data_IF_853699950491
#
_entry.id   IF_853699950491
#
_cell.length_a   1.000
_cell.length_b   1.000
_cell.length_c   1.000
_cell.angle_alpha   90.00
_cell.angle_beta   90.00
_cell.angle_gamma   90.00
#
_symmetry.space_group_name_H-M   'P 1'
#
loop_
_entity.id
_entity.type
_entity.pdbx_description
1 polymer ?
#
# COMPACT_ATOMS: atom_id res chain seq x y z
N UNK A 1 -6.78 -19.57 0.92
CA UNK A 1 -5.85 -19.83 1.19
C UNK A 1 -5.15 -20.02 2.54
N UNK A 2 -4.12 -20.67 3.05
CA UNK A 2 -3.47 -19.86 4.08
C UNK A 2 -2.99 -19.16 4.70
N UNK A 3 -3.56 -17.82 5.71
CA UNK A 3 -2.96 -16.72 6.66
C UNK A 3 -1.74 -16.87 6.00
N UNK A 4 -0.61 -17.31 6.17
CA UNK A 4 0.59 -17.16 6.08
C UNK A 4 0.96 -16.95 4.37
N UNK A 5 0.02 -17.48 3.30
CA UNK A 5 0.33 -17.52 1.81
C UNK A 5 -0.48 -16.26 1.65
N UNK A 6 -1.37 -15.59 2.23
CA UNK A 6 -1.45 -14.43 1.61
C UNK A 6 -0.52 -13.14 2.63
N UNK A 7 -0.17 -13.60 3.38
CA UNK A 7 0.74 -12.06 3.86
C UNK A 7 1.72 -12.36 2.97
N UNK A 8 2.46 -13.12 3.02
CA UNK A 8 3.76 -13.40 1.54
C UNK A 8 2.73 -12.49 0.30
N UNK A 9 2.18 -12.99 -0.30
CA UNK A 9 1.43 -12.24 -1.60
C UNK A 9 1.14 -10.78 -1.20
N UNK A 10 0.47 -10.36 0.13
CA UNK A 10 0.73 -8.85 0.10
C UNK A 10 1.95 -7.93 0.74
N UNK A 11 2.90 -8.95 1.02
CA UNK A 11 4.39 -8.25 0.93
C UNK A 11 4.77 -8.12 -0.20
N UNK A 12 4.65 -8.73 -1.22
CA UNK A 12 4.75 -9.05 -2.81
C UNK A 12 4.53 -7.90 -3.30
N UNK A 13 3.25 -7.95 -3.57
CA UNK A 13 2.52 -7.11 -4.15
C UNK A 13 3.02 -5.70 -3.83
N UNK A 14 2.85 -5.19 -2.46
CA UNK A 14 3.16 -4.10 -1.84
C UNK A 14 4.32 -3.61 -2.27
N UNK A 15 4.99 -4.40 -2.31
CA UNK A 15 6.69 -4.30 -2.64
C UNK A 15 6.65 -3.71 -4.24
N UNK A 16 6.05 -4.69 -4.59
CA UNK A 16 5.62 -4.25 -7.06
C UNK A 16 5.17 -2.87 -6.62
N UNK A 17 3.89 -2.45 -6.13
CA UNK A 17 3.85 -1.37 -6.21
C UNK A 17 4.69 -0.09 -5.55
N UNK A 18 5.14 -0.13 -4.76
CA UNK A 18 6.33 0.51 -4.60
C UNK A 18 7.57 0.82 -5.34
N UNK A 19 7.91 -0.23 -6.33
CA UNK A 19 8.79 0.02 -7.26
C UNK A 19 8.43 0.50 -8.82
N UNK A 20 6.87 0.46 -8.78
CA UNK A 20 6.15 1.37 -9.68
C UNK A 20 6.48 2.60 -9.18
N UNK A 21 5.94 3.01 -7.90
CA UNK A 21 5.52 4.11 -7.45
C UNK A 21 6.34 4.86 -7.83
N UNK A 22 8.22 4.10 -6.95
CA UNK A 22 9.62 5.03 -6.96
C UNK A 22 9.48 5.50 -8.72
N UNK A 23 9.09 4.50 -9.91
CA UNK A 23 9.58 4.94 -11.24
C UNK A 23 8.59 5.90 -11.68
N UNK A 24 7.48 5.85 -11.45
CA UNK A 24 6.52 7.10 -11.39
C UNK A 24 6.89 8.58 -10.57
N UNK A 25 7.71 8.24 -9.96
CA UNK A 25 8.52 9.73 -8.86
C UNK A 25 9.42 10.29 -9.11
N UNK A 26 10.17 9.09 -9.66
CA UNK A 26 11.59 9.53 -10.46
C UNK A 26 11.61 10.15 -11.88
N UNK A 27 10.90 9.67 -12.84
CA UNK A 27 10.56 9.89 -14.00
C UNK A 27 9.11 10.98 -14.10
N UNK A 28 9.03 11.26 -13.05
CA UNK A 28 7.60 12.69 -13.67
C UNK A 28 7.66 13.36 -14.16
N UNK A 29 9.13 14.11 -14.62
CA UNK A 29 9.52 14.92 -15.40
C UNK A 29 9.65 14.95 -16.41
N UNK A 30 10.33 13.34 -17.12
CA UNK A 30 10.02 13.23 -18.44
C UNK A 30 8.23 12.63 -19.06
N UNK A 31 7.50 12.58 -18.07
CA UNK A 31 5.98 11.77 -18.72
C UNK A 31 5.68 13.40 -18.91
N UNK A 32 4.41 13.61 -19.90
CA UNK A 32 3.62 14.43 -20.13
C UNK A 32 2.69 14.20 -19.89
N UNK A 33 2.51 13.89 -18.32
CA UNK A 33 0.98 13.32 -17.29
C UNK A 33 1.35 14.73 -16.15
N UNK A 34 0.22 14.80 -16.10
CA UNK A 34 0.50 15.58 -14.79
C UNK A 34 -0.26 14.79 -13.56
N UNK A 35 0.91 14.17 -12.79
CA UNK A 35 0.86 13.17 -11.53
C UNK A 35 0.34 14.26 -10.43
N UNK A 36 -0.06 13.91 -9.87
CA UNK A 36 -0.30 14.25 -8.04
C UNK A 36 0.56 14.20 -7.46
N UNK A 37 0.72 15.59 -6.99
CA UNK A 37 2.29 16.02 -6.35
C UNK A 37 2.37 15.13 -4.82
N UNK A 38 1.48 14.20 -4.61
CA UNK A 38 2.25 13.27 -3.54
C UNK A 38 3.62 12.37 -4.36
N UNK A 39 3.43 12.43 -5.68
CA UNK A 39 3.97 11.41 -6.44
C UNK A 39 5.51 11.95 -6.53
N UNK A 40 5.54 13.48 -6.27
CA UNK A 40 6.51 14.16 -6.59
C UNK A 40 7.43 14.65 -5.06
N UNK A 41 6.55 14.96 -4.05
CA UNK A 41 7.02 14.31 -2.94
C UNK A 41 7.86 13.19 -2.57
N UNK A 42 7.23 12.24 -2.56
CA UNK A 42 8.31 10.75 -2.85
C UNK A 42 9.91 10.83 -3.74
N UNK A 43 10.04 11.86 -4.49
CA UNK A 43 11.35 11.83 -5.38
C UNK A 43 12.76 11.76 -4.04
N UNK A 44 12.95 12.92 -2.95
CA UNK A 44 13.87 12.79 -2.22
C UNK A 44 13.90 11.67 -1.72
N UNK A 45 12.85 10.58 -1.40
CA UNK A 45 12.71 9.47 -0.34
C UNK A 45 13.54 8.41 -1.33
N UNK A 46 12.54 8.15 -2.30
CA UNK A 46 13.00 7.15 -3.39
C UNK A 46 14.88 7.28 -4.22
N UNK A 47 14.99 8.55 -3.99
CA UNK A 47 16.43 9.10 -3.96
C UNK A 47 17.76 8.59 -2.81
N UNK A 48 17.60 8.75 -1.79
CA UNK A 48 17.61 8.31 -0.66
C UNK A 48 18.26 6.63 -0.70
N UNK A 49 17.06 6.13 -0.56
CA UNK A 49 17.26 4.49 -0.80
C UNK A 49 17.46 3.92 -2.06
N UNK A 50 17.64 2.49 -1.89
CA UNK A 50 17.74 1.96 -3.20
C UNK A 50 16.65 1.29 -2.96
N UNK A 51 16.07 0.78 -4.82
CA UNK A 51 15.01 0.64 -5.00
C UNK A 51 14.74 -1.22 -4.39
N UNK A 52 15.37 -1.70 -4.10
CA UNK A 52 15.61 -2.63 -2.88
C UNK A 52 15.06 -2.35 -1.60
N UNK A 53 16.14 -1.76 -1.01
CA UNK A 53 15.25 -1.17 0.28
C UNK A 53 14.38 -0.76 0.17
N UNK A 54 13.60 0.58 -0.12
CA UNK A 54 12.23 0.69 -0.54
C UNK A 54 10.97 -0.18 -0.44
N UNK A 55 11.28 -1.20 -1.43
CA UNK A 55 10.41 -1.77 -1.72
C UNK A 55 10.03 -2.97 -0.38
N UNK A 56 11.60 -3.19 0.40
CA UNK A 56 11.34 -4.26 1.21
C UNK A 56 10.58 -3.50 2.59
N UNK A 57 10.81 -2.25 2.43
CA UNK A 57 10.21 -1.70 3.69
C UNK A 57 8.67 -1.71 3.32
N UNK A 58 8.21 -1.17 2.05
CA UNK A 58 6.81 -0.67 1.89
C UNK A 58 6.44 -2.72 2.23
N UNK A 59 6.84 -3.57 1.65
CA UNK A 59 6.34 -4.98 1.80
C UNK A 59 6.21 -5.39 2.72
N UNK A 60 7.41 -5.25 4.22
CA UNK A 60 7.45 -5.19 5.22
C UNK A 60 6.53 -4.49 6.13
N UNK A 61 5.63 -3.46 5.88
CA UNK A 61 4.44 -2.65 6.03
C UNK A 61 3.58 -3.05 6.09
N UNK A 62 3.34 -3.40 4.65
CA UNK A 62 2.27 -4.65 4.33
C UNK A 62 2.08 -5.93 4.85
N UNK A 63 3.10 -6.24 4.98
CA UNK A 63 3.02 -7.72 5.62
C UNK A 63 2.43 -7.23 7.55
N UNK A 64 2.75 -6.89 7.56
CA UNK A 64 2.35 -6.13 9.45
C UNK A 64 1.24 -5.69 9.78
N UNK A 65 0.70 -5.03 8.31
CA UNK A 65 -0.70 -4.65 8.31
C UNK A 65 -1.86 -5.75 8.16
N UNK A 66 -1.43 -6.59 7.24
CA UNK A 66 -2.42 -7.50 6.76
C UNK A 66 -2.91 -8.59 7.66
N UNK A 67 -2.24 -9.08 8.81
CA UNK A 67 -2.90 -10.26 9.88
C UNK A 67 -3.44 -9.34 10.51
N UNK A 68 -3.83 -7.90 10.94
CA UNK A 68 -4.73 -6.51 11.95
C UNK A 68 -5.84 -6.80 10.74
N UNK A 69 -5.81 -6.61 9.70
CA UNK A 69 -6.99 -6.69 8.82
C UNK A 69 -7.73 -8.05 8.93
N UNK A 70 -6.85 -9.11 8.82
CA UNK A 70 -7.49 -10.77 8.62
C UNK A 70 -7.90 -10.98 10.30
N UNK A 71 -7.85 -10.56 11.38
CA UNK A 71 -7.91 -10.98 12.40
C UNK A 71 -9.21 -10.17 12.51
N UNK A 72 -9.61 -8.78 12.16
CA UNK A 72 -10.79 -8.44 12.30
C UNK A 72 -12.12 -9.02 11.19
N UNK A 73 -11.46 -9.20 10.09
CA UNK A 73 -12.50 -9.41 9.01
C UNK A 73 -11.51 -10.68 7.57
N UNK A 74 -12.00 -12.09 7.89
CA UNK A 74 -10.93 -12.37 6.71
C UNK A 74 -11.33 -12.29 5.26
N UNK A 75 -10.56 -12.74 4.59
CA UNK A 75 -10.25 -12.59 3.07
C UNK A 75 -11.37 -13.26 2.15
N UNK A 76 -11.87 -12.01 1.72
CA UNK A 76 -12.82 -12.17 0.34
C UNK A 76 -12.56 -13.43 -0.09
N UNK A 77 -13.30 -14.17 -0.52
CA UNK A 77 -13.52 -15.42 -1.46
C UNK A 77 -14.64 -15.26 -3.03
N UNK A 78 -14.31 -16.30 -4.24
CA UNK A 78 -15.06 -15.79 -4.93
C UNK A 78 -16.39 -16.69 -4.40
N UNK A 79 -16.75 -16.72 -3.76
CA UNK A 79 -17.81 -17.12 -3.05
C UNK A 79 -18.47 -15.65 -1.94
N UNK A 80 -18.10 -14.65 -1.73
CA UNK A 80 -18.03 -13.62 -1.14
C UNK A 80 -19.22 -12.64 -1.73
N UNK A 81 -20.38 -12.19 -1.14
CA UNK A 81 -20.93 -11.27 -1.86
C UNK A 81 -20.30 -9.66 -2.04
N UNK A 82 -20.99 -8.64 -2.82
CA UNK A 82 -20.22 -7.58 -3.22
C UNK A 82 -20.38 -6.83 -1.86
N UNK A 83 -21.07 -6.85 -1.36
CA UNK A 83 -21.25 -6.23 0.10
C UNK A 83 -20.21 -6.44 0.77
N UNK A 84 -19.91 -7.66 1.27
CA UNK A 84 -18.95 -8.27 1.80
C UNK A 84 -17.37 -7.48 1.54
N UNK A 85 -17.23 -7.88 0.11
CA UNK A 85 -16.39 -7.14 -0.46
C UNK A 85 -15.71 -5.86 -0.32
N UNK A 86 -16.81 -5.40 -0.08
CA UNK A 86 -17.43 -3.50 0.35
C UNK A 86 -16.38 -3.29 1.77
N UNK A 87 -17.14 -4.23 2.42
CA UNK A 87 -16.92 -3.97 3.99
C UNK A 87 -15.30 -4.41 3.75
N UNK A 88 -14.83 -5.13 3.37
CA UNK A 88 -13.21 -5.36 3.48
C UNK A 88 -12.74 -4.42 3.39
N UNK A 89 -12.94 -3.96 2.00
CA UNK A 89 -12.19 -2.73 1.09
C UNK A 89 -11.99 -1.38 2.29
N UNK A 90 -13.40 -1.09 3.07
CA UNK A 90 -13.41 -0.11 3.65
C UNK A 90 -12.47 -0.29 4.97
N UNK A 91 -12.83 -1.53 5.51
CA UNK A 91 -11.45 -2.02 7.33
C UNK A 91 -10.06 -1.57 6.32
N UNK A 92 -9.33 -2.47 5.35
CA UNK A 92 -8.65 -2.27 4.68
C UNK A 92 -7.85 -1.13 4.24
N UNK A 93 -8.60 0.11 4.37
CA UNK A 93 -8.74 1.17 3.97
C UNK A 93 -8.75 1.62 5.33
N UNK A 94 -9.16 2.03 6.07
CA UNK A 94 -9.03 2.39 7.68
C UNK A 94 -7.88 2.32 8.66
N UNK A 95 -7.38 0.83 8.53
CA UNK A 95 -6.23 0.32 8.94
C UNK A 95 -5.40 0.64 8.33
N UNK A 96 -5.01 0.70 7.37
CA UNK A 96 -3.94 1.20 6.29
C UNK A 96 -3.78 2.91 6.77
N UNK A 97 -4.74 3.36 6.60
CA UNK A 97 -4.40 5.11 7.09
C UNK A 97 -4.38 5.46 8.40
N UNK A 98 -4.75 4.20 9.29
CA UNK A 98 -4.35 4.28 10.65
C UNK A 98 -2.61 4.05 10.73
N UNK A 99 -2.50 3.26 10.02
CA UNK A 99 -0.82 2.70 10.15
C UNK A 99 0.10 3.96 9.68
N UNK A 100 -1.15 4.98 8.54
CA UNK A 100 0.09 6.16 8.30
C UNK A 100 -0.06 7.26 9.41
N UNK A 101 -1.02 7.13 9.99
CA UNK A 101 -0.75 7.84 11.45
C UNK A 101 0.34 7.49 12.43
N UNK A 102 0.44 6.01 12.68
CA UNK A 102 1.25 5.68 13.20
C UNK A 102 2.69 5.67 12.58
N UNK A 103 3.21 5.74 11.77
CA UNK A 103 4.44 5.50 11.00
C UNK A 103 4.92 7.28 10.74
N UNK A 104 4.22 7.96 10.84
CA UNK A 104 4.35 9.49 10.94
C UNK A 104 4.85 9.80 12.88
N UNK A 105 3.18 9.21 13.54
CA UNK A 105 3.87 9.57 15.31
C UNK A 105 4.94 8.85 15.50
N UNK A 106 5.37 8.19 15.01
CA UNK A 106 6.70 7.34 15.77
C UNK A 106 7.76 7.78 15.03
N UNK A 107 7.56 8.38 13.88
CA UNK A 107 8.78 8.94 13.37
C UNK A 107 9.62 7.78 12.66
N UNK A 108 8.96 6.53 12.46
CA UNK A 108 9.72 5.26 12.27
C UNK A 108 10.43 5.95 10.80
N UNK A 109 9.92 6.27 9.65
CA UNK A 109 10.54 6.44 8.74
C UNK A 109 10.90 8.68 8.92
N UNK A 110 12.10 8.63 9.25
CA UNK A 110 11.94 9.96 9.33
C UNK A 110 12.26 10.77 7.99
N UNK A 111 12.77 10.09 7.14
CA UNK A 111 12.73 11.14 5.96
C UNK A 111 11.60 10.86 4.86
N UNK A 112 10.60 9.53 5.11
CA UNK A 112 9.83 10.04 4.35
C UNK A 112 9.24 11.04 5.32
N UNK A 113 8.88 11.18 6.60
CA UNK A 113 8.36 12.03 7.01
C UNK A 113 8.23 13.22 6.29
N UNK A 114 9.69 13.84 6.47
CA UNK A 114 10.32 15.29 6.47
C UNK A 114 9.51 15.63 5.08
N UNK A 115 9.62 14.75 3.93
CA UNK A 115 9.52 14.94 2.38
C UNK A 115 8.28 14.31 1.87
N UNK A 116 7.42 13.57 2.45
CA UNK A 116 5.88 13.46 1.92
C UNK A 116 4.54 14.20 3.14
N UNK A 117 5.11 13.33 4.29
CA UNK A 117 3.82 14.07 5.45
C UNK A 117 3.30 15.31 5.88
N UNK A 118 4.53 15.59 5.56
CA UNK A 118 5.01 17.04 6.29
C UNK A 118 4.69 18.11 5.02
N UNK A 119 4.63 17.65 3.93
CA UNK A 119 4.19 18.97 2.60
C UNK A 119 3.24 18.37 2.29
N UNK A 120 2.63 17.01 2.36
CA UNK A 120 0.94 16.54 2.56
C UNK A 120 0.57 17.42 3.63
N UNK A 121 0.85 17.18 4.86
CA UNK A 121 0.09 17.23 5.59
C UNK A 121 -0.79 16.16 6.37
N UNK A 122 -0.81 15.69 7.50
CA UNK A 122 -1.31 14.23 8.39
C UNK A 122 -2.45 13.80 7.71
N UNK A 123 -3.49 14.79 7.21
CA UNK A 123 -5.23 14.26 6.80
C UNK A 123 -5.09 13.47 5.21
N UNK A 124 -4.28 14.34 4.53
CA UNK A 124 -4.08 13.92 3.47
C UNK A 124 -2.58 12.71 3.16
N UNK A 125 -1.79 12.72 3.93
CA UNK A 125 -1.13 11.56 3.74
C UNK A 125 -1.81 10.36 4.14
N UNK A 126 -2.92 10.48 5.56
CA UNK A 126 -3.97 9.00 5.84
C UNK A 126 -4.25 8.99 4.68
N UNK A 127 -5.02 9.82 3.93
CA UNK A 127 -6.19 9.63 2.96
C UNK A 127 -5.21 8.70 1.78
N UNK A 128 -3.97 9.23 1.45
CA UNK A 128 -2.75 8.27 0.42
C UNK A 128 -2.82 7.38 1.07
N UNK A 129 -2.61 6.59 2.25
CA UNK A 129 -1.89 5.74 2.87
C UNK A 129 -3.54 4.39 2.38
N UNK A 130 -4.09 5.08 2.84
CA UNK A 130 -6.04 4.50 2.99
C UNK A 130 -5.96 3.86 1.64
N UNK A 131 -5.67 4.60 0.66
CA UNK A 131 -5.61 4.47 -0.91
C UNK A 131 -4.69 3.50 -1.10
N UNK A 132 -3.41 3.61 -0.94
CA UNK A 132 -2.83 2.21 -1.17
C UNK A 132 -2.58 0.90 -0.67
N UNK A 133 -3.41 0.67 0.54
CA UNK A 133 -4.55 -0.17 1.24
C UNK A 133 -5.71 -0.80 0.31
N UNK A 134 -6.19 -0.06 -0.51
CA UNK A 134 -7.46 -0.37 -1.58
C UNK A 134 -6.63 -0.71 -2.22
N UNK A 135 -5.72 -0.10 -3.00
CA UNK A 135 -5.12 -1.00 -4.41
C UNK A 135 -4.39 -1.60 -4.08
N UNK A 136 -3.62 -2.67 -2.83
CA UNK A 136 -2.90 -3.71 -2.36
C UNK A 136 -3.96 -4.98 -2.65
N UNK A 137 -4.62 -4.15 -1.90
CA UNK A 137 -6.14 -5.64 -1.62
C UNK A 137 -6.51 -5.75 -2.59
N UNK A 138 -7.76 -4.96 -3.74
CA UNK A 138 -7.72 -5.06 -4.42
C UNK A 138 -6.97 -5.61 -6.04
N UNK A 139 -5.63 -5.90 -5.86
CA UNK A 139 -4.77 -6.44 -6.60
C UNK A 139 -4.52 -7.47 -5.92
N UNK A 140 -4.35 -8.10 -4.97
CA UNK A 140 -4.87 -9.43 -4.36
C UNK A 140 -5.97 -10.01 -4.85
N UNK A 141 -7.16 -9.34 -4.42
CA UNK A 141 -8.28 -10.03 -5.34
C UNK A 141 -8.36 -10.64 -6.13
N UNK A 142 -7.79 -9.64 -7.37
CA UNK A 142 -7.75 -9.80 -9.00
C UNK A 142 -7.20 -10.94 -9.23
N UNK A 143 -5.61 -11.00 -8.46
CA UNK A 143 -4.97 -12.10 -8.51
C UNK A 143 -5.47 -13.76 -8.13
N UNK A 144 -6.36 -13.41 -7.13
CA UNK A 144 -6.58 -14.72 -6.40
C UNK A 144 -7.99 -15.38 -7.22
N UNK A 145 -8.59 -13.84 -7.82
CA UNK A 145 -9.84 -14.57 -8.88
C UNK A 145 -9.74 -15.21 -10.25
N UNK A 146 -8.30 -14.92 -10.93
CA UNK A 146 -7.69 -15.33 -12.11
C UNK A 146 -7.06 -16.35 -11.81
N UNK A 147 -6.53 -16.57 -10.49
CA UNK A 147 -5.24 -17.74 -10.15
C UNK A 147 -6.75 -18.96 -10.06
N UNK A 148 -7.83 -18.83 -9.61
CA UNK A 148 -8.68 -19.54 -9.30
C UNK A 148 -9.16 -20.45 -10.63
N UNK A 149 -10.14 -19.23 -11.19
CA UNK A 149 -10.52 -19.34 -12.73
C UNK A 149 -9.54 -20.36 -14.10
N UNK A 150 -8.15 -20.32 -13.20
CA UNK A 150 -7.11 -20.82 -14.41
C UNK A 150 -7.16 -22.45 -13.66
N UNK A 151 -7.93 -23.23 -12.75
CA UNK A 151 -8.08 -24.44 -12.36
C UNK A 151 -9.25 -24.94 -12.54
#
# INVERSE_FOLDING_TARGET
MEYFKLIIVTFIVTALWDVVLRFLSLNNEKMNYNFPDFVRYLKPYFKQHTMLSAALIAGFVGAITQPIILYIMKFPSEKSNIIYIFQFMILSYVISAFFGILMKATKLFPHLDKHYYDNLGTWRGMYLDGISGLIVQSTILIILLISDKMK
#
